data_IF_338097510537
#
_entry.id   IF_338097510537
#
_cell.length_a   1.000
_cell.length_b   1.000
_cell.length_c   1.000
_cell.angle_alpha   90.00
_cell.angle_beta   90.00
_cell.angle_gamma   90.00
#
_symmetry.space_group_name_H-M   'P 1'
#
loop_
_entity.id
_entity.type
_entity.pdbx_description
1 polymer ?
#
# COMPACT_ATOMS: atom_id res chain seq x y z
N UNK A 1 -47.19 57.92 -21.09
CA UNK A 1 -46.51 56.74 -21.90
C UNK A 1 -45.11 56.40 -21.40
N UNK A 2 -45.19 55.37 -19.98
CA UNK A 2 -43.97 55.16 -19.49
C UNK A 2 -43.71 53.83 -19.52
N UNK A 3 -42.78 53.12 -19.94
CA UNK A 3 -42.95 51.99 -20.15
C UNK A 3 -41.21 51.14 -19.33
N UNK A 4 -41.79 50.86 -17.83
CA UNK A 4 -40.44 50.81 -17.41
C UNK A 4 -39.94 48.89 -17.89
N UNK A 5 -38.95 48.94 -18.33
CA UNK A 5 -38.36 47.82 -18.56
C UNK A 5 -37.49 46.56 -17.41
N UNK A 6 -38.30 45.86 -16.64
CA UNK A 6 -38.04 45.33 -16.16
C UNK A 6 -36.88 44.12 -16.58
N UNK A 7 -35.57 44.62 -16.55
CA UNK A 7 -34.58 43.35 -16.92
C UNK A 7 -34.66 42.40 -15.87
N UNK A 8 -35.29 41.32 -16.07
CA UNK A 8 -35.05 39.80 -15.35
C UNK A 8 -33.61 39.70 -15.59
N UNK A 9 -32.95 39.85 -14.74
CA UNK A 9 -31.73 39.12 -14.23
C UNK A 9 -32.16 37.59 -13.92
N UNK A 10 -31.81 36.53 -15.12
CA UNK A 10 -32.27 35.24 -14.85
C UNK A 10 -30.86 34.68 -14.20
N UNK A 11 -30.89 34.78 -13.07
CA UNK A 11 -29.63 34.47 -12.05
C UNK A 11 -29.77 32.82 -12.74
N UNK A 12 -28.06 32.53 -14.10
CA UNK A 12 -28.22 30.89 -14.13
C UNK A 12 -28.04 30.02 -12.99
N UNK A 13 -28.76 28.75 -12.84
CA UNK A 13 -28.79 28.05 -12.19
C UNK A 13 -27.22 27.91 -12.60
N UNK A 14 -26.34 28.36 -10.98
CA UNK A 14 -24.65 27.38 -10.83
C UNK A 14 -25.09 26.14 -11.50
N UNK A 15 -24.34 25.74 -12.39
CA UNK A 15 -24.42 24.24 -12.58
C UNK A 15 -23.41 23.72 -11.40
N UNK A 16 -24.82 22.52 -10.78
CA UNK A 16 -23.70 22.26 -9.49
C UNK A 16 -22.94 20.93 -10.45
N UNK A 17 -22.29 20.85 -9.91
CA UNK A 17 -20.62 20.17 -10.91
C UNK A 17 -21.26 19.06 -10.01
N UNK A 18 -20.88 17.71 -11.30
CA UNK A 18 -21.37 16.57 -10.81
C UNK A 18 -20.54 16.06 -9.60
N UNK A 19 -21.05 15.31 -8.35
CA UNK A 19 -19.81 14.66 -7.27
C UNK A 19 -19.15 13.84 -7.94
N UNK A 20 -18.02 14.31 -7.64
CA UNK A 20 -17.05 12.73 -8.05
C UNK A 20 -16.64 11.41 -7.19
N UNK A 21 -16.44 10.14 -7.19
CA UNK A 21 -16.77 9.48 -6.91
C UNK A 21 -15.20 8.39 -6.54
N UNK A 22 -14.89 8.15 -5.71
CA UNK A 22 -13.30 7.69 -5.12
C UNK A 22 -13.73 6.16 -4.51
N UNK A 23 -13.19 5.19 -5.00
CA UNK A 23 -13.21 4.21 -4.04
C UNK A 23 -11.97 4.00 -3.06
N UNK A 24 -12.10 3.88 -1.81
CA UNK A 24 -11.13 3.46 -0.72
C UNK A 24 -11.95 2.19 0.15
N UNK A 25 -10.36 1.46 0.40
CA UNK A 25 -10.27 0.29 1.32
C UNK A 25 -9.90 0.44 2.47
N UNK A 26 -10.37 -0.47 3.47
CA UNK A 26 -10.28 0.35 4.93
C UNK A 26 -9.85 -1.84 5.40
N UNK A 27 -8.98 -1.81 6.13
CA UNK A 27 -8.60 -3.13 7.07
C UNK A 27 -9.15 -3.10 8.66
N UNK A 28 -10.03 -3.84 8.78
CA UNK A 28 -10.47 -3.84 10.14
C UNK A 28 -11.47 -5.25 10.44
N UNK A 29 -11.27 -5.90 11.50
CA UNK A 29 -12.12 -7.05 12.00
C UNK A 29 -13.24 -6.60 11.63
N UNK A 30 -14.51 -7.81 10.88
CA UNK A 30 -15.64 -7.40 10.18
C UNK A 30 -16.32 -6.72 11.12
N UNK A 31 -16.76 -6.89 12.81
CA UNK A 31 -17.53 -6.48 12.96
C UNK A 31 -17.38 -4.88 13.63
N UNK A 32 -15.97 -4.12 12.84
CA UNK A 32 -15.32 -3.34 13.41
C UNK A 32 -15.89 -2.34 12.27
N UNK A 33 -16.06 -2.92 10.97
CA UNK A 33 -16.26 -1.95 9.89
C UNK A 33 -17.91 -1.54 9.57
N UNK A 34 -17.96 -0.47 9.72
CA UNK A 34 -19.20 0.56 9.77
C UNK A 34 -19.82 0.21 8.18
N UNK A 35 -21.09 -0.02 8.20
CA UNK A 35 -21.95 -0.26 7.06
C UNK A 35 -22.49 0.93 6.87
N UNK A 36 -22.66 1.84 8.10
CA UNK A 36 -23.26 2.88 7.86
C UNK A 36 -22.65 4.40 7.39
N UNK A 37 -23.08 5.22 7.34
CA UNK A 37 -22.06 6.01 7.27
C UNK A 37 -21.29 7.02 7.95
N UNK A 38 -20.21 6.49 8.00
CA UNK A 38 -18.76 6.94 9.15
C UNK A 38 -18.24 8.35 8.21
N UNK A 39 -17.88 9.13 9.13
CA UNK A 39 -16.80 9.74 8.58
C UNK A 39 -15.72 9.44 8.36
N UNK A 40 -15.22 10.22 7.21
CA UNK A 40 -14.06 10.19 6.76
C UNK A 40 -12.49 9.66 8.10
N UNK A 41 -12.61 10.56 9.01
CA UNK A 41 -11.66 10.64 10.07
C UNK A 41 -11.86 9.36 10.82
N UNK A 42 -13.09 8.74 11.20
CA UNK A 42 -13.51 7.52 11.76
C UNK A 42 -12.83 6.43 10.61
N UNK A 43 -12.95 6.48 9.67
CA UNK A 43 -12.15 4.96 8.59
C UNK A 43 -10.75 5.03 8.74
N UNK A 44 -10.66 6.61 8.63
CA UNK A 44 -8.92 6.69 8.99
C UNK A 44 -7.82 5.96 10.36
N UNK A 45 -8.85 6.32 11.32
CA UNK A 45 -8.24 5.93 12.26
C UNK A 45 -8.65 4.31 12.69
N UNK A 46 -9.90 3.57 11.84
CA UNK A 46 -9.66 2.52 12.28
C UNK A 46 -8.91 1.71 11.75
N UNK A 47 -8.93 2.21 10.31
CA UNK A 47 -7.15 2.02 9.54
C UNK A 47 -6.15 1.96 10.50
N UNK A 48 -5.72 2.78 10.97
CA UNK A 48 -4.64 2.78 11.67
C UNK A 48 -4.15 2.08 13.03
N UNK A 49 -5.35 1.44 13.51
CA UNK A 49 -5.43 0.21 14.72
C UNK A 49 -5.24 -0.51 14.12
N UNK A 50 -5.68 -1.55 13.23
CA UNK A 50 -5.37 -2.37 13.21
C UNK A 50 -4.39 -3.22 11.89
N UNK A 51 -3.78 -1.76 11.58
CA UNK A 51 -2.79 -2.36 10.37
C UNK A 51 -1.27 -1.85 11.16
N UNK A 52 -0.83 -2.23 11.95
CA UNK A 52 0.25 -1.81 12.77
C UNK A 52 1.61 -2.09 12.89
N UNK A 53 1.73 -3.60 12.31
CA UNK A 53 2.90 -4.42 11.77
C UNK A 53 3.01 -4.79 10.41
N UNK A 54 4.49 -4.14 10.20
CA UNK A 54 4.56 -4.56 8.68
C UNK A 54 6.10 -5.02 8.84
N UNK A 55 6.94 -5.74 7.76
CA UNK A 55 8.04 -6.49 7.98
C UNK A 55 8.61 -5.76 6.43
N UNK A 56 9.75 -4.82 6.91
CA UNK A 56 10.80 -4.35 5.99
C UNK A 56 11.33 -5.19 5.17
N UNK A 57 11.65 -5.34 3.65
CA UNK A 57 12.48 -6.03 2.96
C UNK A 57 13.06 -5.60 2.19
N UNK A 58 14.65 -5.65 2.60
CA UNK A 58 15.61 -4.79 1.61
C UNK A 58 16.56 -6.19 0.62
N UNK A 59 16.59 -5.66 -0.70
CA UNK A 59 17.64 -6.94 -1.31
C UNK A 59 18.35 -6.15 -2.06
N UNK A 60 19.81 -6.36 -2.29
CA UNK A 60 21.00 -6.72 -2.49
C UNK A 60 22.07 -7.13 -3.35
N UNK A 61 21.95 -6.75 -4.77
CA UNK A 61 22.63 -7.70 -5.57
C UNK A 61 24.06 -7.59 -5.29
N UNK A 62 24.42 -8.60 -4.82
CA UNK A 62 26.31 -9.14 -4.86
C UNK A 62 26.37 -9.59 -6.40
N UNK A 63 28.12 -9.92 -6.10
CA UNK A 63 29.47 -9.62 -7.20
C UNK A 63 28.84 -11.03 -7.46
N UNK A 64 28.52 -11.50 -9.19
CA UNK A 64 28.33 -12.92 -9.21
C UNK A 64 29.53 -13.48 -8.69
N UNK A 65 30.55 -13.45 -8.34
CA UNK A 65 31.58 -14.56 -8.17
C UNK A 65 32.15 -14.21 -6.76
N UNK A 66 30.99 -13.67 -6.05
CA UNK A 66 30.88 -13.79 -4.30
C UNK A 66 31.20 -15.21 -3.64
N UNK A 67 31.98 -14.89 -2.91
CA UNK A 67 32.17 -16.28 -2.41
C UNK A 67 32.95 -16.15 -0.57
N UNK A 68 32.64 -14.41 -0.30
CA UNK A 68 32.92 -14.07 1.37
C UNK A 68 31.66 -14.66 2.00
N UNK A 69 32.34 -14.50 3.93
CA UNK A 69 30.87 -14.45 4.52
C UNK A 69 29.96 -13.62 4.52
N UNK A 70 28.70 -13.73 5.47
CA UNK A 70 27.77 -12.88 5.92
C UNK A 70 28.93 -11.42 6.98
N UNK A 71 29.87 -12.31 7.97
CA UNK A 71 30.34 -11.03 8.47
C UNK A 71 31.29 -10.25 7.45
N UNK A 72 31.47 -10.43 6.22
CA UNK A 72 32.38 -10.30 5.60
C UNK A 72 31.40 -8.65 4.81
N UNK A 73 30.19 -9.19 5.05
CA UNK A 73 29.03 -8.62 3.92
C UNK A 73 28.60 -6.98 5.14
N UNK A 74 28.50 -7.23 6.50
CA UNK A 74 28.04 -6.74 7.30
C UNK A 74 29.30 -5.65 8.20
N UNK A 75 30.05 -6.40 8.36
CA UNK A 75 31.30 -5.60 8.69
C UNK A 75 32.02 -4.47 8.65
N UNK A 76 31.42 -4.12 7.24
CA UNK A 76 31.81 -2.80 6.84
C UNK A 76 31.10 -1.55 6.97
N UNK A 77 29.53 -1.82 7.77
CA UNK A 77 28.67 -0.58 7.80
C UNK A 77 27.64 -1.24 6.82
N UNK A 78 26.29 -0.91 6.69
CA UNK A 78 25.58 -1.33 5.77
C UNK A 78 26.47 -0.98 4.46
N UNK A 79 25.85 -2.45 3.56
CA UNK A 79 26.19 -2.53 2.18
C UNK A 79 25.94 -1.18 1.33
N UNK A 80 27.51 -0.63 0.58
CA UNK A 80 27.48 0.50 -0.04
C UNK A 80 26.60 0.69 -0.97
N UNK A 81 26.09 -0.15 -1.41
CA UNK A 81 25.21 -0.70 -2.91
C UNK A 81 23.03 -0.56 -2.26
N UNK A 82 22.72 0.60 -3.41
CA UNK A 82 21.57 0.82 -3.49
C UNK A 82 20.42 -0.77 -3.15
N UNK A 83 19.54 -0.85 -2.71
CA UNK A 83 19.15 -2.07 -2.40
C UNK A 83 17.94 -2.06 -3.80
N UNK A 84 18.23 -3.00 -4.54
CA UNK A 84 17.05 -3.40 -5.39
C UNK A 84 15.79 -3.52 -5.61
N UNK A 85 15.26 -3.69 -4.08
CA UNK A 85 13.90 -4.20 -3.42
C UNK A 85 14.16 -3.69 -2.11
N UNK A 86 13.11 -2.27 -1.61
CA UNK A 86 13.18 -1.92 -0.23
C UNK A 86 11.53 -1.80 -0.23
N UNK A 87 11.13 -2.73 -0.09
CA UNK A 87 9.62 -3.19 0.30
C UNK A 87 9.41 -2.80 1.95
N UNK A 88 8.01 -2.27 2.16
CA UNK A 88 7.30 -2.57 3.40
C UNK A 88 6.25 -3.65 2.83
N UNK A 89 6.00 -4.57 3.68
CA UNK A 89 5.17 -6.09 3.77
C UNK A 89 4.28 -5.64 4.89
N UNK A 90 2.79 -5.40 4.47
CA UNK A 90 2.27 -5.14 5.56
C UNK A 90 1.97 -6.50 6.56
N UNK A 91 1.92 -6.83 7.88
CA UNK A 91 1.41 -7.94 8.40
C UNK A 91 0.22 -8.16 8.54
N UNK A 92 -0.65 -8.45 7.72
CA UNK A 92 -1.76 -8.58 7.29
C UNK A 92 -2.17 -9.94 8.15
N UNK A 93 -3.05 -9.94 9.33
CA UNK A 93 -3.86 -11.40 9.37
C UNK A 93 -4.64 -11.57 9.04
N UNK A 94 -5.01 -12.20 7.81
CA UNK A 94 -5.82 -12.35 6.87
C UNK A 94 -6.80 -13.59 7.45
N UNK A 95 -6.61 -13.90 8.57
CA UNK A 95 -7.71 -14.79 8.96
C UNK A 95 -8.92 -13.82 10.08
N UNK A 96 -8.09 -12.86 10.17
CA UNK A 96 -8.88 -12.10 11.43
C UNK A 96 -9.29 -10.37 10.71
N UNK A 97 -8.73 -10.07 9.86
CA UNK A 97 -8.82 -9.18 9.44
C UNK A 97 -9.98 -8.92 7.90
N UNK A 98 -11.01 -7.94 7.41
CA UNK A 98 -11.84 -8.01 6.53
C UNK A 98 -12.03 -6.83 6.18
N UNK A 99 -11.73 -6.47 4.61
CA UNK A 99 -11.80 -5.62 3.89
C UNK A 99 -13.13 -4.65 3.50
N UNK A 100 -13.42 -3.63 4.63
CA UNK A 100 -14.48 -2.49 3.71
C UNK A 100 -14.34 -1.79 2.85
N UNK A 101 -14.70 -1.84 1.59
CA UNK A 101 -15.09 -1.15 0.40
C UNK A 101 -16.10 0.52 0.42
N UNK A 102 -15.11 1.10 0.28
CA UNK A 102 -16.32 2.67 0.56
C UNK A 102 -15.88 3.70 -0.78
N UNK A 103 -17.28 3.91 -1.02
CA UNK A 103 -17.45 5.14 -1.66
C UNK A 103 -17.04 6.42 -0.96
N UNK A 104 -16.64 7.32 -1.50
CA UNK A 104 -16.23 8.80 -1.21
C UNK A 104 -16.93 9.35 -2.56
N UNK A 105 -17.86 10.13 -1.90
CA UNK A 105 -18.58 11.27 -2.71
C UNK A 105 -18.11 12.37 -2.36
N UNK A 106 -17.47 13.55 -3.33
CA UNK A 106 -17.40 14.75 -3.21
C UNK A 106 -16.83 15.75 -4.10
N UNK A 107 -16.81 16.89 -3.65
CA UNK A 107 -16.19 18.07 -4.82
C UNK A 107 -15.07 18.36 -4.59
N UNK A 108 -13.94 18.80 -5.31
CA UNK A 108 -12.98 19.29 -5.48
C UNK A 108 -12.64 20.66 -4.24
N UNK A 109 -12.07 20.58 -3.72
CA UNK A 109 -11.77 22.03 -3.06
C UNK A 109 -11.34 22.98 -3.86
N UNK A 110 -11.79 24.05 -4.46
CA UNK A 110 -12.00 25.21 -4.79
C UNK A 110 -11.43 26.10 -4.15
N UNK A 111 -9.56 25.84 -4.63
CA UNK A 111 -8.56 26.93 -4.28
C UNK A 111 -7.14 26.49 -3.44
N UNK A 112 -6.32 26.48 -4.23
CA UNK A 112 -4.60 26.45 -3.59
C UNK A 112 -4.09 25.35 -4.16
N UNK A 113 -3.88 25.84 -5.55
CA UNK A 113 -2.66 25.07 -6.20
C UNK A 113 -1.17 26.32 -5.65
N UNK A 114 -0.50 25.45 -4.69
CA UNK A 114 1.23 25.69 -4.67
C UNK A 114 1.39 24.49 -3.54
N UNK A 115 0.97 23.11 -4.23
CA UNK A 115 1.84 22.22 -3.18
C UNK A 115 3.29 22.63 -3.98
N UNK A 116 4.32 23.12 -3.02
CA UNK A 116 5.57 23.13 -3.18
C UNK A 116 6.09 21.74 -3.26
N UNK A 117 7.07 21.56 -4.70
CA UNK A 117 7.82 20.17 -4.95
C UNK A 117 9.45 20.08 -3.50
N UNK A 118 8.57 19.38 -2.85
CA UNK A 118 9.46 18.78 -2.20
C UNK A 118 10.11 17.37 -2.67
N UNK A 119 11.58 17.36 -3.15
CA UNK A 119 11.79 16.22 -4.00
C UNK A 119 12.62 14.98 -2.60
N UNK A 120 11.29 13.98 -2.56
CA UNK A 120 11.99 12.64 -1.59
C UNK A 120 11.94 11.80 -3.08
N UNK A 121 13.44 11.97 -3.43
CA UNK A 121 13.82 10.55 -4.13
C UNK A 121 13.48 8.91 -3.83
N UNK A 122 12.12 8.45 -4.32
CA UNK A 122 11.62 7.23 -4.24
C UNK A 122 10.70 7.02 -5.05
N UNK A 123 10.24 6.56 -6.26
CA UNK A 123 9.22 5.79 -7.21
C UNK A 123 7.70 6.75 -7.26
N UNK A 124 7.55 7.50 -7.58
CA UNK A 124 6.44 8.16 -7.79
C UNK A 124 5.28 7.07 -7.93
N UNK A 125 4.49 6.43 -6.34
CA UNK A 125 3.56 6.65 -6.33
C UNK A 125 2.11 7.53 -6.89
N UNK A 126 1.36 7.10 -7.61
CA UNK A 126 0.28 7.80 -7.89
C UNK A 126 -0.35 8.89 -6.76
N UNK A 127 -0.52 9.64 -7.31
CA UNK A 127 -1.24 10.79 -6.05
C UNK A 127 -2.13 10.64 -5.45
N UNK A 128 -2.47 10.57 -4.04
CA UNK A 128 -3.66 10.30 -3.41
C UNK A 128 -4.87 10.47 -4.14
N UNK A 129 -6.38 10.00 -4.78
CA UNK A 129 -7.56 10.40 -5.21
C UNK A 129 -8.15 11.23 -4.20
N UNK A 130 -7.90 10.97 -2.85
CA UNK A 130 -8.76 11.88 -1.80
C UNK A 130 -8.00 13.20 -1.59
N UNK A 131 -6.64 13.39 -1.82
CA UNK A 131 -5.85 14.63 -1.58
C UNK A 131 -6.99 15.48 -2.62
N UNK A 132 -7.51 16.90 -2.05
CA UNK A 132 -8.06 17.52 -1.99
C UNK A 132 -9.92 17.67 -2.42
N UNK A 133 -10.15 16.30 -2.04
CA UNK A 133 -11.25 15.98 -2.13
C UNK A 133 -12.16 16.23 -0.88
N UNK A 134 -13.38 17.28 -0.60
CA UNK A 134 -14.13 17.62 0.07
C UNK A 134 -15.15 16.28 -0.05
N UNK A 135 -15.15 15.79 0.77
CA UNK A 135 -15.77 14.58 0.97
C UNK A 135 -17.26 14.99 1.89
N UNK A 136 -18.22 14.87 1.03
CA UNK A 136 -19.75 15.32 1.28
C UNK A 136 -20.45 13.91 2.16
N UNK A 137 -20.23 12.48 1.56
CA UNK A 137 -20.76 11.24 1.94
C UNK A 137 -19.98 10.49 1.69
N UNK A 138 -19.72 9.54 2.38
CA UNK A 138 -19.40 8.40 2.42
C UNK A 138 -20.25 6.63 2.52
N UNK A 139 -20.13 6.12 1.40
CA UNK A 139 -21.20 4.87 1.32
C UNK A 139 -20.51 3.49 1.47
N UNK A 140 -21.00 2.68 2.11
CA UNK A 140 -20.43 1.38 2.38
C UNK A 140 -20.58 0.41 0.71
N UNK A 141 -19.95 0.25 -0.14
CA UNK A 141 -20.44 -0.39 -0.44
C UNK A 141 -20.05 -2.45 -0.44
N UNK A 142 -19.17 -2.58 0.09
CA UNK A 142 -19.32 -4.35 0.69
C UNK A 142 -18.41 -4.36 1.60
N UNK A 143 -18.32 -5.66 2.38
CA UNK A 143 -17.49 -5.95 3.43
C UNK A 143 -17.21 -7.36 3.20
N UNK A 144 -16.03 -7.43 3.28
CA UNK A 144 -15.42 -8.92 2.66
C UNK A 144 -14.75 -9.55 3.64
N UNK A 145 -14.41 -10.59 4.40
CA UNK A 145 -13.35 -11.66 4.93
C UNK A 145 -12.18 -11.30 4.21
N UNK A 146 -11.19 -11.45 4.69
CA UNK A 146 -9.79 -11.25 3.89
C UNK A 146 -9.79 -13.06 3.02
N UNK A 147 -9.73 -14.09 4.21
CA UNK A 147 -9.71 -15.28 3.57
C UNK A 147 -10.88 -15.32 3.11
N UNK A 148 -11.87 -14.80 2.15
CA UNK A 148 -13.00 -15.12 1.35
C UNK A 148 -12.57 -14.23 0.01
N UNK A 149 -11.54 -13.65 -0.07
CA UNK A 149 -10.89 -13.02 -1.25
C UNK A 149 -9.96 -14.30 -2.08
N UNK A 150 -10.26 -14.04 -3.40
CA UNK A 150 -9.23 -15.32 -4.32
C UNK A 150 -7.96 -14.85 -4.23
N UNK A 151 -6.98 -15.47 -4.26
CA UNK A 151 -5.34 -15.70 -4.53
C UNK A 151 -4.88 -15.19 -5.72
N UNK A 152 -4.24 -14.80 -5.47
CA UNK A 152 -3.20 -14.33 -6.72
C UNK A 152 -1.53 -14.49 -6.77
N UNK A 153 -0.69 -14.97 -7.28
CA UNK A 153 0.50 -15.47 -6.79
C UNK A 153 1.07 -14.17 -7.91
N UNK A 154 2.29 -13.96 -6.56
CA UNK A 154 3.04 -12.66 -7.39
C UNK A 154 4.78 -13.20 -6.94
N UNK A 155 5.72 -13.09 -7.98
CA UNK A 155 6.72 -12.79 -7.42
C UNK A 155 7.25 -11.71 -6.99
N UNK A 156 7.80 -11.56 -5.47
CA UNK A 156 8.50 -10.74 -4.76
C UNK A 156 10.08 -10.82 -5.02
N UNK A 157 10.21 -11.65 -4.97
CA UNK A 157 12.00 -12.10 -4.98
C UNK A 157 12.74 -11.87 -6.42
N UNK A 158 13.87 -11.70 -6.56
CA UNK A 158 14.56 -11.21 -7.88
C UNK A 158 13.82 -12.45 -8.75
N UNK A 159 14.01 -12.13 -10.09
CA UNK A 159 14.00 -13.37 -10.60
C UNK A 159 15.14 -13.61 -12.26
N UNK A 160 16.54 -12.63 -11.45
CA UNK A 160 17.29 -13.09 -12.25
C UNK A 160 18.38 -13.70 -11.31
N UNK A 161 18.87 -14.63 -12.07
CA UNK A 161 19.91 -15.44 -11.47
C UNK A 161 21.04 -14.53 -11.04
N UNK A 162 21.39 -14.92 -9.64
CA UNK A 162 22.65 -14.42 -9.07
C UNK A 162 22.52 -14.96 -7.77
N UNK A 163 23.60 -13.70 -6.76
CA UNK A 163 23.31 -13.96 -5.81
C UNK A 163 23.33 -12.69 -5.15
N UNK A 164 22.68 -12.87 -4.12
CA UNK A 164 21.71 -11.54 -2.90
C UNK A 164 22.19 -11.44 -1.68
N UNK A 165 22.30 -10.22 -1.29
CA UNK A 165 21.82 -10.65 0.17
C UNK A 165 20.36 -9.79 0.36
N UNK A 166 19.82 -10.18 1.66
CA UNK A 166 18.35 -9.54 1.94
C UNK A 166 18.93 -9.46 3.68
N UNK A 167 18.03 -8.28 3.76
CA UNK A 167 17.92 -7.90 5.05
C UNK A 167 16.24 -7.64 5.46
N UNK A 168 15.63 -8.02 6.57
CA UNK A 168 14.60 -8.58 6.88
C UNK A 168 14.14 -7.67 8.34
N UNK A 169 13.30 -6.25 9.01
CA UNK A 169 13.34 -6.51 10.07
C UNK A 169 11.33 -5.97 10.25
N UNK A 170 11.26 -6.21 11.66
CA UNK A 170 10.00 -5.62 12.02
C UNK A 170 9.95 -4.10 11.88
N UNK A 171 8.90 -3.82 11.71
CA UNK A 171 8.81 -2.25 11.57
C UNK A 171 6.98 -2.06 12.63
N UNK A 172 7.11 -1.21 13.23
CA UNK A 172 5.88 -0.70 14.40
C UNK A 172 5.61 0.34 12.62
N UNK A 173 3.96 0.36 12.51
CA UNK A 173 3.66 1.38 11.27
C UNK A 173 2.51 1.46 11.49
N UNK A 174 1.72 2.58 10.46
CA UNK A 174 0.28 3.03 10.78
C UNK A 174 0.18 3.31 8.98
N UNK A 175 -0.75 2.85 8.62
CA UNK A 175 -1.23 3.31 7.15
C UNK A 175 -2.52 4.22 7.46
N UNK A 176 -2.86 4.50 6.22
CA UNK A 176 -4.21 5.48 5.82
C UNK A 176 -4.35 4.22 5.20
N UNK A 177 -6.14 4.41 4.85
CA UNK A 177 -6.81 3.80 4.19
C UNK A 177 -6.46 3.88 2.86
N UNK A 178 -6.39 2.56 1.65
CA UNK A 178 -6.18 2.29 0.61
C UNK A 178 -6.45 3.13 -0.80
N UNK A 179 -5.77 3.15 -1.83
CA UNK A 179 -6.83 3.56 -2.52
C UNK A 179 -6.04 2.91 -3.87
N UNK A 180 -6.59 3.38 -5.23
CA UNK A 180 -6.04 2.91 -6.54
C UNK A 180 -5.16 4.25 -7.07
N UNK A 181 -3.84 4.39 -7.57
CA UNK A 181 -3.07 5.50 -7.58
C UNK A 181 -3.51 5.63 -8.93
N UNK A 182 -3.73 5.17 -10.03
CA UNK A 182 -3.51 5.16 -11.13
C UNK A 182 -5.62 5.49 -11.73
N UNK A 183 -6.42 5.47 -10.39
CA UNK A 183 -7.93 5.57 -11.05
C UNK A 183 -8.17 6.95 -10.52
N UNK A 184 -8.34 7.74 -11.62
CA UNK A 184 -9.26 9.16 -11.02
C UNK A 184 -10.57 9.30 -10.80
N UNK A 185 -10.70 10.22 -9.94
CA UNK A 185 -12.26 10.59 -9.90
C UNK A 185 -13.19 10.32 -10.57
N UNK A 186 -14.40 10.09 -10.66
CA UNK A 186 -15.26 9.48 -11.89
C UNK A 186 -16.38 10.45 -11.29
N UNK A 187 -17.58 11.02 -12.56
CA UNK A 187 -18.71 11.91 -11.82
C UNK A 187 -19.95 10.70 -12.12
N UNK A 188 -19.33 9.43 -12.56
CA UNK A 188 -20.46 8.25 -12.32
C UNK A 188 -20.04 7.75 -11.06
N UNK A 189 -21.37 7.26 -10.61
CA UNK A 189 -21.12 5.78 -9.14
C UNK A 189 -19.92 4.69 -9.52
N UNK A 190 -19.87 4.34 -8.09
CA UNK A 190 -18.75 3.24 -8.40
C UNK A 190 -19.49 1.81 -9.00
N UNK A 191 -18.87 1.28 -10.26
CA UNK A 191 -19.30 0.28 -10.86
C UNK A 191 -18.11 -0.91 -9.61
N UNK A 192 -18.83 -1.39 -8.49
CA UNK A 192 -18.06 -2.09 -8.15
C UNK A 192 -18.67 -3.47 -8.03
N UNK A 193 -17.32 -4.51 -8.15
CA UNK A 193 -17.52 -5.52 -8.24
C UNK A 193 -16.46 -6.66 -7.15
N UNK A 194 -16.79 -7.54 -6.10
CA UNK A 194 -15.81 -8.33 -5.77
C UNK A 194 -14.93 -9.24 -6.24
N UNK A 195 -15.51 -9.75 -7.46
CA UNK A 195 -14.86 -10.55 -7.97
C UNK A 195 -13.59 -9.94 -9.08
N UNK A 196 -13.32 -8.71 -8.89
CA UNK A 196 -12.11 -8.18 -9.53
C UNK A 196 -11.28 -8.19 -8.10
N UNK A 197 -11.23 -8.25 -6.97
CA UNK A 197 -10.41 -8.24 -5.71
C UNK A 197 -9.46 -9.68 -5.96
N UNK A 198 -8.33 -9.61 -5.77
CA UNK A 198 -7.27 -10.61 -5.60
C UNK A 198 -6.71 -10.11 -4.12
N UNK A 199 -6.01 -11.67 -3.16
CA UNK A 199 -5.03 -10.87 -2.09
C UNK A 199 -4.29 -11.50 -3.31
N UNK A 200 -2.79 -10.81 -2.99
CA UNK A 200 -1.37 -11.01 -3.42
C UNK A 200 -0.60 -12.13 -2.51
N UNK A 201 -0.52 -13.09 -2.79
CA UNK A 201 1.09 -13.33 -2.06
C UNK A 201 2.02 -13.80 -3.05
N UNK A 202 3.02 -13.81 -1.69
CA UNK A 202 4.48 -13.97 -2.21
C UNK A 202 4.60 -15.19 -2.39
N UNK A 203 5.06 -16.19 -3.69
CA UNK A 203 6.18 -16.92 -3.23
C UNK A 203 7.17 -16.48 -3.07
N UNK A 204 7.35 -16.52 -1.74
CA UNK A 204 9.53 -16.86 -1.01
C UNK A 204 9.99 -17.92 -1.47
N UNK A 205 11.00 -18.18 -2.17
CA UNK A 205 11.15 -19.15 -2.81
C UNK A 205 11.97 -20.36 -1.67
N UNK A 206 11.28 -20.43 -0.70
CA UNK A 206 11.71 -21.51 0.44
C UNK A 206 10.43 -22.03 1.20
N UNK A 207 9.80 -20.65 0.95
CA UNK A 207 8.60 -20.49 2.32
C UNK A 207 7.64 -21.46 2.44
N UNK A 208 7.44 -22.78 3.25
CA UNK A 208 6.21 -22.91 4.00
C UNK A 208 5.29 -21.91 4.30
N UNK A 209 5.49 -21.09 4.60
CA UNK A 209 4.89 -20.05 4.84
C UNK A 209 4.43 -18.84 3.85
N UNK A 210 3.77 -19.23 2.90
CA UNK A 210 2.86 -17.76 1.71
C UNK A 210 2.44 -16.75 2.53
N UNK A 211 3.16 -15.38 2.47
CA UNK A 211 3.20 -13.95 3.05
C UNK A 211 2.09 -13.45 2.15
N UNK A 212 1.15 -12.59 2.67
CA UNK A 212 0.41 -11.81 2.23
C UNK A 212 0.94 -10.39 2.05
N UNK A 213 1.39 -9.98 0.38
CA UNK A 213 2.05 -8.69 -0.09
C UNK A 213 1.04 -7.79 -0.32
N UNK A 214 -0.17 -8.12 -0.50
CA UNK A 214 -0.94 -7.07 -0.70
C UNK A 214 -2.55 -7.16 -1.37
N UNK A 215 -2.78 -6.40 -1.63
CA UNK A 215 -4.66 -6.39 -2.26
C UNK A 215 -4.55 -5.93 -4.13
N UNK A 216 -5.17 -6.37 -4.92
CA UNK A 216 -5.53 -5.48 -6.14
C UNK A 216 -6.75 -5.39 -6.11
N UNK A 217 -7.50 -4.49 -7.05
CA UNK A 217 -8.86 -4.69 -7.43
C UNK A 217 -8.64 -4.21 -8.93
N UNK A 218 -9.34 -4.89 -9.82
CA UNK A 218 -9.25 -5.11 -11.23
C UNK A 218 -7.86 -4.92 -11.84
N UNK A 219 -7.10 -6.05 -11.26
CA UNK A 219 -6.07 -5.86 -12.06
C UNK A 219 -4.68 -4.71 -11.45
N UNK A 220 -5.13 -3.90 -10.43
CA UNK A 220 -4.43 -2.78 -9.85
C UNK A 220 -4.46 -2.95 -8.31
N UNK A 221 -2.73 -2.59 -8.37
CA UNK A 221 -2.17 -2.55 -6.75
C UNK A 221 -3.09 -1.73 -5.75
N UNK A 222 -3.80 -2.00 -4.69
CA UNK A 222 -4.24 -1.43 -3.84
C UNK A 222 -2.98 -0.82 -2.82
N UNK A 223 -2.72 0.65 -3.10
CA UNK A 223 -1.84 1.30 -2.16
C UNK A 223 -2.61 1.95 -1.01
N UNK A 224 -1.50 1.55 -0.22
CA UNK A 224 -1.70 1.78 1.27
C UNK A 224 -0.72 2.92 2.23
N UNK A 225 -1.16 4.15 1.90
CA UNK A 225 0.00 5.19 2.33
C UNK A 225 0.27 5.47 3.56
N UNK A 226 1.70 5.32 4.16
CA UNK A 226 2.34 5.31 5.19
C UNK A 226 2.76 6.34 5.80
N UNK A 227 1.64 6.89 6.92
CA UNK A 227 1.69 7.53 8.07
C UNK A 227 2.80 7.78 8.66
N UNK A 228 3.15 6.35 9.30
CA UNK A 228 4.19 6.57 10.03
C UNK A 228 4.99 5.12 10.28
N UNK A 229 6.57 4.78 10.25
CA UNK A 229 6.98 3.93 10.72
C UNK A 229 8.24 3.70 11.29
N UNK A 230 8.06 3.02 12.04
CA UNK A 230 9.17 2.59 13.27
C UNK A 230 10.02 1.60 13.55
N UNK A 231 11.51 1.79 13.27
CA UNK A 231 12.62 0.07 12.82
C UNK A 231 12.27 -0.28 14.69
N UNK A 232 11.68 -1.45 14.61
CA UNK A 232 12.25 -2.64 15.72
C UNK A 232 13.54 -2.89 15.65
N UNK A 233 14.03 -3.12 17.14
CA UNK A 233 15.63 -3.67 17.64
C UNK A 233 16.01 -4.85 17.00
N UNK A 234 15.47 -5.60 15.46
CA UNK A 234 15.81 -6.56 14.93
C UNK A 234 15.70 -6.92 13.62
N UNK A 235 16.62 -7.39 13.43
CA UNK A 235 17.08 -7.73 11.80
C UNK A 235 17.35 -8.61 11.33
N UNK A 236 16.80 -9.97 10.76
CA UNK A 236 17.20 -11.09 10.07
C UNK A 236 17.91 -10.76 8.79
N UNK A 237 19.42 -11.18 8.73
CA UNK A 237 19.84 -10.85 7.64
C UNK A 237 20.41 -12.21 6.58
N UNK A 238 20.18 -12.11 5.53
CA UNK A 238 20.70 -13.79 5.33
C UNK A 238 21.31 -13.28 3.76
N UNK A 239 21.99 -14.32 3.24
CA UNK A 239 22.31 -14.08 1.98
C UNK A 239 21.94 -15.88 0.43
N UNK A 240 21.74 -15.46 -0.46
CA UNK A 240 20.96 -16.76 -0.98
C UNK A 240 21.57 -16.83 -2.87
N UNK A 241 21.43 -17.40 -3.20
CA UNK A 241 22.02 -17.76 -4.49
C UNK A 241 19.85 -17.92 -5.07
N UNK A 242 19.92 -17.36 -6.43
CA UNK A 242 19.12 -17.80 -7.12
C UNK A 242 19.57 -18.23 -8.54
N UNK A 243 18.92 -19.65 -8.80
CA UNK A 243 19.02 -20.19 -10.25
C UNK A 243 17.90 -20.98 -10.45
N UNK A 244 17.78 -19.62 -11.85
CA UNK A 244 16.05 -20.37 -12.81
C UNK A 244 15.97 -21.71 -12.97
N UNK A 245 17.35 -22.25 -13.69
CA UNK A 245 17.71 -23.35 -14.06
C UNK A 245 18.06 -24.75 -13.43
N UNK A 246 18.02 -24.47 -11.66
CA UNK A 246 18.13 -25.21 -11.13
C UNK A 246 17.13 -25.97 -10.82
N UNK A 247 16.83 -27.19 -9.56
CA UNK A 247 15.97 -28.25 -8.75
C UNK A 247 15.20 -27.36 -8.05
N UNK A 248 15.94 -26.29 -7.61
CA UNK A 248 16.01 -25.66 -6.07
C UNK A 248 16.46 -24.07 -6.63
N UNK A 249 15.16 -23.76 -7.04
CA UNK A 249 15.74 -22.02 -7.95
C UNK A 249 16.03 -21.01 -6.89
N UNK A 250 16.14 -21.55 -5.84
CA UNK A 250 16.31 -20.49 -4.27
C UNK A 250 17.29 -21.59 -3.47
N UNK A 251 18.37 -21.05 -3.35
CA UNK A 251 19.29 -21.33 -2.12
C UNK A 251 19.43 -20.24 -1.07
N UNK A 252 19.50 -20.92 0.00
CA UNK A 252 19.67 -19.97 1.10
C UNK A 252 21.39 -20.39 1.92
N UNK A 253 22.32 -19.07 1.59
CA UNK A 253 24.00 -20.15 1.97
C UNK A 253 23.94 -19.23 3.54
N UNK A 254 23.65 -18.49 4.22
CA UNK A 254 23.82 -18.38 5.48
C UNK A 254 22.83 -16.99 6.01
N UNK A 255 22.30 -17.57 6.90
CA UNK A 255 21.33 -16.58 8.16
C UNK A 255 21.93 -16.04 9.22
N UNK A 256 21.33 -14.76 9.59
CA UNK A 256 21.95 -14.52 10.88
C UNK A 256 21.33 -13.40 11.35
N UNK A 257 20.18 -13.59 12.52
CA UNK A 257 19.69 -13.28 13.45
C UNK A 257 20.07 -11.59 14.04
N UNK A 258 20.41 -10.25 14.04
CA UNK A 258 20.98 -9.49 14.74
C UNK A 258 19.49 -7.99 15.74
N UNK A 259 20.29 -8.37 17.20
CA UNK A 259 19.54 -6.96 17.60
C UNK A 259 19.98 -5.75 17.54
N UNK A 260 19.44 -4.83 17.03
CA UNK A 260 20.13 -3.77 16.98
C UNK A 260 20.18 -2.86 18.34
N UNK A 261 21.19 -2.43 19.26
CA UNK A 261 20.63 -1.81 20.22
C UNK A 261 19.64 -0.66 19.79
N UNK A 262 18.58 -0.27 20.96
CA UNK A 262 17.84 1.06 20.72
C UNK A 262 19.00 2.26 21.00
N UNK A 263 18.21 2.90 19.11
CA UNK A 263 19.04 4.08 19.76
C UNK A 263 18.20 5.31 20.41
N UNK A 264 19.52 5.42 21.99
CA UNK A 264 19.34 6.35 23.14
C UNK A 264 18.69 7.65 22.74
#
# INVERSE_FOLDING_TARGET
MGGVLEARFLRSPHLAMAPLHVPVFVLAPGPDLPLEPAGWSALAQLQGHWVDEAERVRLFPLAADWQGSLDELLGGGAPPMRPICDALVPGWAVESLSLGVYELEGSLASGGGESGGGASSGETSGEDPTAGLQVEAIRCLDQVPLRDVHNEACWFYPTEDGAYLSARGPRAVRFRPGYLPDRPPTTEPLDYHRSRLRLLWSLLADDTEMTCVGLTYNNRRIDWPLEREEPQPRCDWAWFTVDSTAESPYREIESRRIMQAQPH
#
